data_IF_541661877943
#
_entry.id   IF_541661877943
#
_cell.length_a   1.000
_cell.length_b   1.000
_cell.length_c   1.000
_cell.angle_alpha   90.00
_cell.angle_beta   90.00
_cell.angle_gamma   90.00
#
_symmetry.space_group_name_H-M   'P 1'
#
loop_
_entity.id
_entity.type
_entity.pdbx_description
1 polymer ?
#
# COMPACT_ATOMS: atom_id res chain seq x y z
N UNK A 1 27.39 -16.71 21.76
CA UNK A 1 27.56 -17.20 20.85
C UNK A 1 25.72 -18.14 20.75
N UNK A 2 24.62 -17.57 19.97
CA UNK A 2 24.96 -17.02 18.81
C UNK A 2 23.50 -15.95 18.96
N UNK A 3 24.14 -15.11 17.53
CA UNK A 3 22.65 -13.73 17.93
C UNK A 3 21.58 -14.59 16.48
N UNK A 4 20.45 -14.44 16.82
CA UNK A 4 19.23 -14.89 16.19
C UNK A 4 19.13 -14.24 15.41
N UNK A 5 19.17 -14.88 14.32
CA UNK A 5 19.36 -14.17 12.57
C UNK A 5 17.68 -14.82 12.57
N UNK A 6 16.96 -13.76 12.69
CA UNK A 6 15.58 -13.93 12.20
C UNK A 6 15.08 -14.12 10.71
N UNK A 7 15.17 -15.10 10.06
CA UNK A 7 15.05 -15.20 8.70
C UNK A 7 14.16 -14.38 7.97
N UNK A 8 14.36 -13.67 7.06
CA UNK A 8 13.10 -12.69 6.79
C UNK A 8 13.07 -13.21 5.36
N UNK A 9 11.89 -13.60 5.39
CA UNK A 9 11.56 -14.17 4.18
C UNK A 9 11.02 -13.31 3.23
N UNK A 10 11.81 -12.49 2.54
CA UNK A 10 11.53 -11.50 1.84
C UNK A 10 10.89 -11.91 0.34
N UNK A 11 8.67 -11.86 0.82
CA UNK A 11 8.37 -12.23 0.09
C UNK A 11 8.17 -11.36 -1.40
N UNK A 12 8.09 -11.70 -2.38
CA UNK A 12 8.24 -10.84 -3.81
C UNK A 12 6.76 -9.95 -3.67
N UNK A 13 6.85 -8.63 -3.46
CA UNK A 13 5.93 -8.10 -3.63
C UNK A 13 4.83 -8.65 -4.15
N UNK A 14 3.60 -8.35 -3.76
CA UNK A 14 2.69 -8.80 -5.30
C UNK A 14 2.86 -7.61 -6.03
N UNK A 15 3.60 -7.84 -7.02
CA UNK A 15 3.72 -6.61 -8.40
C UNK A 15 2.38 -6.29 -8.88
N UNK A 16 2.15 -5.19 -8.84
CA UNK A 16 0.53 -4.45 -9.65
C UNK A 16 0.81 -4.81 -11.21
N UNK A 17 -0.21 -5.17 -11.93
CA UNK A 17 0.41 -5.89 -13.04
C UNK A 17 0.60 -3.91 -13.86
N UNK A 18 1.60 -4.60 -14.85
CA UNK A 18 2.31 -3.26 -15.61
C UNK A 18 1.22 -2.98 -17.05
N UNK A 19 0.94 -1.87 -16.54
CA UNK A 19 -0.28 -0.95 -16.81
C UNK A 19 -1.22 -0.44 -15.92
N UNK A 20 -1.49 -0.99 -14.86
CA UNK A 20 -2.41 -0.22 -13.92
C UNK A 20 -1.32 0.94 -12.98
N UNK A 21 -2.04 1.73 -13.12
CA UNK A 21 -1.81 3.15 -12.56
C UNK A 21 -2.15 3.12 -11.15
N UNK A 22 -1.03 3.67 -10.31
CA UNK A 22 -1.43 3.80 -8.61
C UNK A 22 -2.86 4.09 -8.45
N UNK A 23 -3.73 4.24 -8.99
CA UNK A 23 -5.08 4.64 -8.86
C UNK A 23 -5.88 3.93 -9.93
N UNK A 24 -6.65 3.37 -9.91
CA UNK A 24 -7.72 2.31 -10.96
C UNK A 24 -9.23 2.48 -9.86
N UNK A 25 -10.40 3.23 -11.13
CA UNK A 25 -11.48 2.98 -10.96
C UNK A 25 -12.12 2.28 -12.22
N UNK A 26 -12.67 1.43 -10.77
CA UNK A 26 -13.94 0.34 -11.11
C UNK A 26 -15.47 0.91 -12.51
N UNK A 27 -15.86 0.11 -13.27
CA UNK A 27 -17.19 0.76 -13.26
C UNK A 27 -18.63 1.10 -12.53
N UNK A 28 -18.33 0.76 -11.58
CA UNK A 28 -19.17 0.74 -10.48
C UNK A 28 -18.55 2.15 -9.46
N UNK A 29 -17.94 2.80 -9.84
CA UNK A 29 -16.84 4.15 -9.20
C UNK A 29 -16.13 3.58 -8.02
N UNK A 30 -15.80 2.39 -7.76
CA UNK A 30 -14.87 1.84 -6.61
C UNK A 30 -13.55 2.14 -6.79
N UNK A 31 -12.93 2.69 -6.25
CA UNK A 31 -11.20 3.78 -6.65
C UNK A 31 -10.47 2.16 -5.89
N UNK A 32 -9.39 2.09 -6.22
CA UNK A 32 -8.44 0.83 -5.89
C UNK A 32 -6.72 1.85 -5.82
N UNK A 33 -6.42 1.40 -4.91
CA UNK A 33 -5.05 2.45 -4.80
C UNK A 33 -3.79 1.40 -4.87
N UNK A 34 -3.08 1.49 -5.48
CA UNK A 34 -1.87 1.04 -5.33
C UNK A 34 -0.89 1.47 -4.46
N UNK A 35 -0.38 1.25 -3.17
CA UNK A 35 0.51 1.84 -2.07
C UNK A 35 1.35 0.98 -1.21
N UNK A 36 2.42 1.40 -1.82
CA UNK A 36 4.30 0.75 -1.59
C UNK A 36 4.11 1.30 -0.44
N UNK A 37 4.09 0.64 0.59
CA UNK A 37 4.12 1.05 2.74
C UNK A 37 5.69 0.79 2.04
N UNK A 38 6.70 1.96 3.18
CA UNK A 38 7.93 1.81 3.49
C UNK A 38 7.88 0.35 4.19
N UNK A 39 9.22 -0.45 3.97
CA UNK A 39 9.61 -1.07 4.47
C UNK A 39 10.42 -1.22 5.76
N UNK A 40 9.84 -1.82 6.79
CA UNK A 40 9.91 -1.57 8.23
C UNK A 40 9.47 -0.36 9.29
N UNK A 41 8.65 0.61 8.40
CA UNK A 41 8.29 1.27 9.29
C UNK A 41 7.11 1.12 9.61
N UNK A 42 7.09 1.25 11.00
CA UNK A 42 5.59 0.91 12.08
C UNK A 42 4.80 2.06 11.60
N UNK A 43 5.01 3.00 10.85
CA UNK A 43 3.61 4.38 10.46
C UNK A 43 4.06 4.76 9.03
N UNK A 44 3.05 4.68 8.41
CA UNK A 44 2.91 5.66 7.09
C UNK A 44 2.05 6.42 6.94
N UNK A 45 2.19 7.56 6.90
CA UNK A 45 1.11 8.72 7.37
C UNK A 45 0.48 9.14 6.23
N UNK A 46 -0.85 9.44 6.15
CA UNK A 46 -1.50 9.67 5.03
C UNK A 46 -2.04 11.01 5.63
N UNK A 47 -1.78 12.36 4.96
CA UNK A 47 -1.63 13.45 4.94
C UNK A 47 -3.03 14.05 4.46
N UNK A 48 -3.77 15.27 4.72
CA UNK A 48 -5.21 15.83 4.04
C UNK A 48 -6.27 15.20 3.59
N UNK A 49 -6.63 13.89 4.48
CA UNK A 49 -7.69 13.31 4.72
C UNK A 49 -8.76 14.22 5.98
N UNK A 50 -9.73 14.83 4.94
CA UNK A 50 -10.86 15.55 5.22
C UNK A 50 -12.24 14.85 4.90
N UNK A 51 -13.27 14.77 5.89
CA UNK A 51 -14.44 13.99 5.91
C UNK A 51 -15.58 14.83 4.55
N UNK A 52 -14.89 16.15 4.82
CA UNK A 52 -16.22 17.27 3.87
C UNK A 52 -15.87 16.88 2.52
N UNK A 53 -13.93 15.98 1.70
CA UNK A 53 -14.08 15.42 0.79
C UNK A 53 -14.82 14.26 0.62
N UNK A 54 -15.85 13.63 1.46
CA UNK A 54 -16.33 12.55 0.74
C UNK A 54 -17.53 13.08 0.57
N UNK A 55 -18.61 13.25 -0.43
CA UNK A 55 -19.46 13.43 -0.74
C UNK A 55 -20.33 11.78 -0.57
N UNK A 56 -21.61 11.75 0.28
CA UNK A 56 -21.86 10.24 0.01
C UNK A 56 -23.90 10.54 -0.99
#
# INVERSE_FOLDING_TARGET
TPKRAGKTTTKCPNQTPPGLGPVVVDPRGGVTIAIHAKPGSKQNIVTDMRAEAVRW
#
